data_IF_293960450341
#
_entry.id   IF_293960450341
#
_cell.length_a   1.000
_cell.length_b   1.000
_cell.length_c   1.000
_cell.angle_alpha   90.00
_cell.angle_beta   90.00
_cell.angle_gamma   90.00
#
_symmetry.space_group_name_H-M   'P 1'
#
loop_
_entity.id
_entity.type
_entity.pdbx_description
1 polymer ?
#
# COMPACT_ATOMS: atom_id res chain seq x y z
N UNK A 1 1.12 19.47 -6.95
CA UNK A 1 0.04 19.23 -6.27
C UNK A 1 -0.06 19.57 -4.96
N UNK A 2 -0.53 19.77 -4.60
CA UNK A 2 -0.25 20.43 -2.73
C UNK A 2 -0.30 19.19 -2.17
N UNK A 3 0.52 18.87 -1.01
CA UNK A 3 -0.34 18.04 0.02
C UNK A 3 -0.49 18.76 1.39
N UNK A 4 -2.18 18.53 2.14
CA UNK A 4 -2.00 19.33 3.17
C UNK A 4 -2.31 18.54 4.22
N UNK A 5 -1.74 18.31 5.50
CA UNK A 5 -1.88 16.83 6.52
C UNK A 5 -3.09 17.71 7.73
N UNK A 6 -4.05 17.06 7.71
CA UNK A 6 -5.17 17.38 8.48
C UNK A 6 -4.84 16.98 10.16
N UNK A 7 -5.70 17.17 11.41
CA UNK A 7 -5.64 16.84 12.59
C UNK A 7 -6.52 15.71 12.55
N UNK A 8 -6.28 14.43 13.25
CA UNK A 8 -6.92 13.79 13.38
C UNK A 8 -8.56 13.82 14.27
N UNK A 9 -8.58 15.00 14.15
CA UNK A 9 -9.85 15.89 14.97
C UNK A 9 -9.93 16.85 14.82
N UNK A 10 -11.41 17.64 14.02
CA UNK A 10 -11.71 18.69 13.63
C UNK A 10 -12.64 18.51 12.31
N UNK A 11 -13.01 19.75 11.76
CA UNK A 11 -13.69 19.77 10.60
C UNK A 11 -13.02 20.18 9.21
N UNK A 12 -13.11 20.08 8.40
CA UNK A 12 -12.50 20.01 6.71
C UNK A 12 -13.56 20.66 6.26
N UNK A 13 -13.33 22.21 6.34
CA UNK A 13 -14.32 22.91 5.14
C UNK A 13 -13.27 23.47 3.56
N UNK A 14 -14.18 23.30 2.33
CA UNK A 14 -13.62 23.22 1.46
C UNK A 14 -14.01 24.37 0.11
N UNK A 15 -13.51 26.00 -0.01
CA UNK A 15 -13.88 26.47 -0.71
C UNK A 15 -13.30 26.94 -1.96
N UNK A 16 -13.76 26.92 -3.13
CA UNK A 16 -13.22 26.71 -4.68
C UNK A 16 -13.86 28.19 -5.20
N UNK A 17 -13.05 29.18 -6.12
CA UNK A 17 -12.87 30.17 -7.05
C UNK A 17 -13.04 29.87 -8.57
N UNK A 18 -12.76 28.26 -8.66
CA UNK A 18 -12.69 27.75 -9.91
C UNK A 18 -12.71 26.46 -10.02
N UNK A 19 -12.41 25.59 -10.90
CA UNK A 19 -12.49 24.07 -11.48
C UNK A 19 -11.53 23.49 -10.33
N UNK A 20 -11.87 22.46 -9.87
CA UNK A 20 -10.57 21.76 -8.50
C UNK A 20 -10.63 20.64 -8.27
N UNK A 21 -10.18 19.65 -8.40
CA UNK A 21 -10.09 18.45 -8.21
C UNK A 21 -8.79 18.31 -6.98
N UNK A 22 -9.81 17.05 -6.05
CA UNK A 22 -8.49 17.01 -4.89
C UNK A 22 -9.03 15.81 -4.26
N UNK A 23 -8.19 15.03 -3.78
CA UNK A 23 -8.13 13.35 -2.74
C UNK A 23 -7.79 13.97 -1.22
N UNK A 24 -9.11 13.56 -1.04
CA UNK A 24 -9.32 13.27 0.89
C UNK A 24 -9.13 12.03 1.11
N UNK A 25 -7.73 11.51 1.72
CA UNK A 25 -7.86 10.43 2.40
C UNK A 25 -7.64 10.65 3.71
N UNK A 26 -8.42 9.49 4.76
CA UNK A 26 -8.52 9.44 5.93
C UNK A 26 -8.50 8.03 6.11
N UNK A 27 -7.97 7.54 7.64
CA UNK A 27 -8.26 6.41 7.90
C UNK A 27 -7.61 6.36 9.65
N UNK A 28 -8.08 5.30 10.23
CA UNK A 28 -7.54 5.14 11.90
C UNK A 28 -6.57 4.59 11.82
N UNK A 29 -5.29 5.14 12.67
CA UNK A 29 -4.27 4.88 13.22
C UNK A 29 -4.12 2.97 13.14
N UNK A 30 -3.27 2.40 12.86
CA UNK A 30 -3.25 0.97 12.94
C UNK A 30 -2.04 0.70 13.91
N UNK A 31 -1.41 1.45 14.48
CA UNK A 31 -1.02 1.60 15.80
C UNK A 31 0.60 0.54 15.89
N UNK A 32 0.38 -0.23 15.19
CA UNK A 32 1.40 -1.43 14.80
C UNK A 32 2.56 -0.18 14.52
N UNK A 33 4.31 -0.98 14.71
CA UNK A 33 5.47 -1.00 13.76
C UNK A 33 5.44 -0.94 12.43
N UNK A 34 5.61 0.24 12.15
CA UNK A 34 6.34 -0.04 10.39
C UNK A 34 7.57 0.03 10.06
N UNK A 35 8.29 -1.27 9.43
CA UNK A 35 9.40 -1.16 8.79
C UNK A 35 9.26 -1.44 7.26
N UNK A 36 9.80 -0.73 6.87
CA UNK A 36 9.73 -0.21 4.86
C UNK A 36 11.38 -0.70 4.70
N UNK A 37 11.55 -2.15 3.58
CA UNK A 37 12.42 -1.68 3.03
C UNK A 37 12.09 -2.29 1.35
N UNK A 38 12.47 -1.23 0.31
CA UNK A 38 11.95 -1.22 -0.80
C UNK A 38 10.42 -1.48 -1.09
N UNK A 39 10.12 -2.05 -1.97
CA UNK A 39 8.58 -2.64 -1.83
C UNK A 39 7.65 -3.26 -0.44
N UNK A 40 8.93 -3.77 0.55
CA UNK A 40 8.43 -4.62 1.51
C UNK A 40 7.54 -3.61 3.04
N UNK A 41 6.61 -3.65 3.16
CA UNK A 41 6.27 -3.36 4.26
C UNK A 41 5.17 -4.23 5.31
N UNK A 42 6.16 -4.36 6.54
CA UNK A 42 6.20 -5.46 7.35
C UNK A 42 6.29 -4.77 9.09
N UNK A 43 5.60 -5.39 10.12
CA UNK A 43 6.07 -4.72 11.42
C UNK A 43 7.64 -5.16 12.53
N UNK A 44 8.42 -5.90 12.14
CA UNK A 44 9.40 -6.14 12.40
C UNK A 44 10.69 -6.52 11.44
N UNK A 45 11.81 -6.13 11.66
CA UNK A 45 13.02 -6.58 10.90
C UNK A 45 13.30 -7.87 10.46
N UNK A 46 13.24 -9.24 11.04
CA UNK A 46 12.98 -10.41 10.63
C UNK A 46 11.58 -10.76 9.57
N UNK A 47 10.92 -9.94 9.37
CA UNK A 47 10.13 -10.25 9.13
C UNK A 47 9.91 -9.23 6.96
N UNK A 48 10.99 -8.03 7.37
CA UNK A 48 11.73 -8.30 6.50
C UNK A 48 12.66 -9.02 5.65
N UNK A 49 13.21 -9.62 6.47
CA UNK A 49 14.31 -10.40 6.22
C UNK A 49 13.73 -11.83 5.12
N UNK A 50 12.44 -12.21 5.96
CA UNK A 50 11.75 -13.34 5.48
C UNK A 50 10.86 -12.91 4.19
N UNK A 51 10.71 -12.02 3.83
CA UNK A 51 9.95 -11.34 2.77
C UNK A 51 10.97 -10.87 1.82
N UNK A 52 12.10 -10.98 1.97
CA UNK A 52 13.20 -10.93 0.55
C UNK A 52 13.52 -12.27 0.38
N UNK A 53 13.72 -13.00 1.42
CA UNK A 53 14.03 -14.62 1.12
C UNK A 53 12.68 -15.28 -0.41
N UNK A 54 11.59 -14.93 0.70
CA UNK A 54 10.28 -15.34 -0.10
C UNK A 54 9.88 -14.75 -1.60
N UNK A 55 10.26 -13.58 -1.51
CA UNK A 55 10.24 -12.58 -3.07
C UNK A 55 11.21 -13.66 -3.99
N UNK A 56 12.52 -13.85 -3.15
CA UNK A 56 13.65 -14.68 -3.63
C UNK A 56 13.82 -15.79 -4.39
N UNK A 57 12.73 -16.48 -3.63
CA UNK A 57 12.50 -17.92 -3.67
C UNK A 57 11.24 -18.00 -4.83
N UNK A 58 10.82 -17.14 -5.16
CA UNK A 58 9.42 -16.68 -5.89
C UNK A 58 8.40 -17.60 -5.48
N UNK A 59 8.15 -17.40 -4.23
CA UNK A 59 6.60 -17.77 -3.37
C UNK A 59 5.94 -16.48 -3.48
N UNK A 60 6.10 -15.35 -3.95
CA UNK A 60 5.17 -14.65 -3.78
C UNK A 60 4.17 -13.94 -5.18
N UNK A 61 5.01 -15.15 -6.24
CA UNK A 61 4.30 -14.82 -7.38
C UNK A 61 3.07 -16.28 -7.21
N UNK A 62 1.80 -15.74 -8.23
CA UNK A 62 0.98 -16.79 -8.55
C UNK A 62 1.47 -17.70 -9.52
N UNK A 63 0.94 -19.30 -9.18
CA UNK A 63 1.08 -20.25 -10.18
C UNK A 63 0.17 -19.98 -11.11
N UNK A 64 1.23 -19.87 -12.12
CA UNK A 64 0.84 -19.90 -13.43
C UNK A 64 -0.52 -20.87 -13.59
N UNK A 65 -1.20 -20.39 -14.17
CA UNK A 65 -2.40 -21.31 -14.72
C UNK A 65 -2.40 -22.07 -15.53
N UNK A 66 -1.72 -23.46 -15.50
CA UNK A 66 -1.16 -24.45 -16.73
C UNK A 66 -2.54 -24.62 -17.79
N UNK A 67 -2.20 -23.40 -18.90
CA UNK A 67 -2.49 -23.77 -20.55
C UNK A 67 -2.55 -24.87 -20.94
N UNK A 68 -3.26 -26.06 -20.45
CA UNK A 68 -3.27 -27.37 -20.58
C UNK A 68 -4.75 -27.59 -21.30
N UNK A 69 -4.72 -28.00 -22.54
CA UNK A 69 -6.15 -28.50 -22.97
C UNK A 69 -6.45 -26.81 -23.98
N UNK A 70 -5.75 -26.32 -24.72
CA UNK A 70 -6.48 -25.41 -25.71
C UNK A 70 -5.51 -26.33 -27.47
N UNK A 71 -5.92 -27.91 -27.10
CA UNK A 71 -5.81 -28.81 -28.35
C UNK A 71 -6.76 -29.26 -28.89
N UNK A 72 -8.27 -29.32 -29.40
CA UNK A 72 -9.20 -30.25 -30.10
C UNK A 72 -10.08 -29.24 -30.85
#
# INVERSE_FOLDING_TARGET
GNLARLSLTGELVIETDADTRLLVISGKPIGEPIVQCGPFVMNTADEIHQAIRDYTDGKLVAAQPSNASQSA
#
